data_IF_906363444191
#
_entry.id   IF_906363444191
#
_cell.length_a   1.000
_cell.length_b   1.000
_cell.length_c   1.000
_cell.angle_alpha   90.00
_cell.angle_beta   90.00
_cell.angle_gamma   90.00
#
_symmetry.space_group_name_H-M   'P 1'
#
loop_
_entity.id
_entity.type
_entity.pdbx_description
1 polymer ?
#
# COMPACT_ATOMS: atom_id res chain seq x y z
N UNK A 1 9.78 1.55 6.24
CA UNK A 1 9.70 1.20 4.34
C UNK A 1 8.91 1.70 4.14
N UNK A 2 7.42 2.25 4.32
CA UNK A 2 6.71 3.15 3.67
C UNK A 2 7.12 4.61 3.61
N UNK A 3 7.64 4.77 4.51
CA UNK A 3 8.56 6.47 4.58
C UNK A 3 9.23 6.43 3.81
N UNK A 4 10.26 5.17 3.42
CA UNK A 4 11.50 5.44 2.35
C UNK A 4 10.87 5.42 0.81
N UNK A 5 9.61 4.83 0.76
CA UNK A 5 9.39 5.10 -0.31
C UNK A 5 8.78 6.16 -0.96
N UNK A 6 8.13 6.68 0.77
CA UNK A 6 7.68 8.04 0.07
C UNK A 6 8.71 9.47 -0.33
N UNK A 7 9.40 9.36 0.82
CA UNK A 7 10.53 9.79 -0.24
C UNK A 7 11.32 9.68 -1.28
N UNK A 8 11.94 8.40 -1.40
CA UNK A 8 11.82 8.18 -3.03
C UNK A 8 10.64 8.78 -3.61
N UNK A 9 9.54 8.87 -3.74
CA UNK A 9 8.65 9.22 -4.81
C UNK A 9 8.70 10.65 -4.65
N UNK A 10 8.77 11.15 -3.70
CA UNK A 10 8.76 12.95 -3.49
C UNK A 10 10.40 13.47 -4.22
N UNK A 11 11.56 12.50 -3.79
CA UNK A 11 12.83 12.89 -4.45
C UNK A 11 12.98 12.47 -5.75
N UNK A 12 12.78 11.75 -6.27
CA UNK A 12 12.99 11.23 -7.89
C UNK A 12 11.86 11.21 -8.19
N UNK A 13 10.45 11.17 -7.98
CA UNK A 13 9.07 11.39 -9.42
C UNK A 13 9.39 9.57 -8.97
N UNK A 14 9.79 8.82 -8.86
CA UNK A 14 9.65 7.44 -9.00
C UNK A 14 9.95 6.69 -7.70
N UNK A 15 8.99 5.32 -7.57
CA UNK A 15 9.16 4.20 -6.75
C UNK A 15 10.33 3.26 -7.17
N UNK A 16 11.12 2.94 -6.39
CA UNK A 16 12.21 1.73 -6.56
C UNK A 16 11.49 0.41 -7.14
N UNK A 17 11.85 -0.32 -7.15
CA UNK A 17 11.31 -1.81 -7.52
C UNK A 17 11.13 -2.52 -6.29
N UNK A 18 12.08 -2.39 -5.58
CA UNK A 18 12.02 -2.92 -4.42
C UNK A 18 12.59 -2.46 -2.94
N UNK A 19 12.37 -2.78 -1.54
CA UNK A 19 13.12 -2.48 -0.81
C UNK A 19 13.24 -3.61 0.14
N UNK A 20 14.97 -3.92 0.70
CA UNK A 20 15.00 -4.87 1.56
C UNK A 20 15.82 -4.71 2.65
N UNK A 21 15.26 -5.04 3.85
CA UNK A 21 15.77 -4.93 5.32
C UNK A 21 16.40 -6.11 6.70
N UNK A 22 17.43 -6.04 6.91
CA UNK A 22 17.76 -7.01 7.63
C UNK A 22 17.15 -6.72 8.70
N UNK A 23 16.69 -7.49 9.25
CA UNK A 23 16.01 -6.72 11.03
C UNK A 23 16.29 -7.79 11.93
N UNK A 24 16.78 -7.81 13.16
CA UNK A 24 16.27 -8.54 14.49
C UNK A 24 15.18 -8.95 15.35
N UNK A 25 14.61 -9.31 15.37
CA UNK A 25 13.56 -9.60 16.56
C UNK A 25 13.30 -10.59 17.26
N UNK A 26 13.56 -10.59 18.82
CA UNK A 26 13.35 -11.86 19.71
C UNK A 26 14.86 -12.67 20.05
N UNK A 27 15.85 -12.01 19.16
CA UNK A 27 17.08 -12.63 18.69
C UNK A 27 17.33 -13.33 17.27
N UNK A 28 16.11 -13.62 16.48
CA UNK A 28 15.97 -14.14 15.39
C UNK A 28 16.10 -12.98 14.68
N UNK A 29 16.94 -13.44 13.35
CA UNK A 29 17.09 -12.93 12.34
C UNK A 29 16.50 -12.99 11.19
N UNK A 30 15.87 -11.89 10.32
CA UNK A 30 14.99 -12.04 9.27
C UNK A 30 15.16 -10.95 7.99
N UNK A 31 15.00 -11.32 6.62
CA UNK A 31 15.13 -10.40 5.87
C UNK A 31 13.78 -10.02 5.62
N UNK A 32 13.38 -8.44 5.58
CA UNK A 32 12.15 -8.14 4.87
C UNK A 32 11.94 -7.56 3.77
N UNK A 33 11.36 -8.10 2.96
CA UNK A 33 11.15 -7.76 1.08
C UNK A 33 10.02 -6.78 1.10
N UNK A 34 10.10 -5.91 0.82
CA UNK A 34 9.07 -5.03 0.18
C UNK A 34 8.71 -4.04 -1.21
N UNK A 35 7.98 -4.18 -1.54
CA UNK A 35 7.53 -4.38 -2.92
C UNK A 35 6.45 -2.93 -2.76
N UNK A 36 6.51 -1.41 -3.31
CA UNK A 36 5.97 -0.87 -3.37
C UNK A 36 4.59 -1.15 -4.22
N UNK A 37 3.03 -0.66 -4.31
CA UNK A 37 2.22 -0.33 -4.66
C UNK A 37 1.76 0.77 -5.07
N UNK A 38 0.76 1.39 -5.89
CA UNK A 38 0.24 2.03 -6.51
C UNK A 38 -0.89 2.00 -7.41
N UNK A 39 -1.80 2.92 -7.36
CA UNK A 39 -3.20 2.89 -8.07
C UNK A 39 -3.18 2.85 -9.73
N UNK A 40 -3.57 1.75 -9.62
CA UNK A 40 -3.86 1.55 -11.44
C UNK A 40 -5.77 2.01 -11.69
N UNK A 41 -5.72 2.41 -12.72
CA UNK A 41 -6.80 2.59 -13.16
C UNK A 41 -8.28 1.81 -12.81
N UNK A 42 -8.08 0.54 -12.48
CA UNK A 42 -8.97 -0.47 -12.45
C UNK A 42 -9.06 -0.58 -10.59
N UNK A 43 -8.33 -0.04 -10.13
CA UNK A 43 -8.33 -0.03 -8.07
C UNK A 43 -9.24 1.21 -7.91
N UNK A 44 -9.68 2.09 -9.40
CA UNK A 44 -10.38 2.78 -8.90
C UNK A 44 -11.72 2.88 -8.44
N UNK A 45 -12.29 1.94 -8.83
CA UNK A 45 -13.69 1.58 -9.10
C UNK A 45 -14.06 1.18 -7.61
N UNK A 46 -12.86 0.75 -6.54
CA UNK A 46 -13.98 1.13 -5.03
C UNK A 46 -12.49 1.77 -4.11
N UNK A 47 -11.53 2.32 -4.75
CA UNK A 47 -10.29 3.19 -3.73
C UNK A 47 -10.51 4.67 -4.42
N UNK A 48 -11.30 4.96 -5.50
CA UNK A 48 -11.23 6.30 -5.91
C UNK A 48 -11.82 7.13 -5.16
N UNK A 49 -12.69 7.92 -5.65
CA UNK A 49 -13.95 9.28 -5.17
C UNK A 49 -15.01 8.22 -4.56
N UNK A 50 -15.41 8.44 -3.67
CA UNK A 50 -17.00 7.84 -3.22
C UNK A 50 -17.94 8.21 -3.49
N UNK A 51 -18.10 9.78 -4.37
CA UNK A 51 -18.92 10.37 -4.54
C UNK A 51 -18.95 10.19 -6.17
N UNK A 52 -18.08 9.18 -6.37
CA UNK A 52 -18.37 8.37 -7.71
C UNK A 52 -18.52 7.24 -8.20
N UNK A 53 -18.44 5.90 -6.92
CA UNK A 53 -18.67 5.10 -6.96
C UNK A 53 -20.25 4.64 -6.90
N UNK A 54 -20.60 3.12 -6.97
CA UNK A 54 -21.70 2.39 -7.12
C UNK A 54 -22.07 2.94 -5.51
N UNK A 55 -23.77 3.08 -5.45
CA UNK A 55 -23.94 3.23 -4.58
C UNK A 55 -24.52 1.86 -3.56
N UNK A 56 -24.86 0.80 -3.89
CA UNK A 56 -24.23 -0.44 -3.73
C UNK A 56 -23.40 -1.50 -3.41
N UNK A 57 -22.43 -0.79 -3.59
CA UNK A 57 -20.45 -0.76 -3.30
C UNK A 57 -20.39 -0.49 -2.47
N UNK A 58 -20.86 0.96 -1.80
CA UNK A 58 -20.37 2.10 -1.26
C UNK A 58 -20.93 1.30 0.37
N UNK A 59 -22.22 1.21 -0.21
CA UNK A 59 -23.14 0.77 1.37
C UNK A 59 -22.43 -0.72 1.98
N UNK A 60 -22.22 -1.96 0.86
CA UNK A 60 -21.35 -2.83 1.03
C UNK A 60 -20.00 -2.56 1.89
N UNK A 61 -18.95 -1.53 1.19
CA UNK A 61 -18.17 -1.58 1.64
C UNK A 61 -18.01 -0.78 3.04
N UNK A 62 -19.31 0.03 3.29
CA UNK A 62 -19.61 0.51 4.96
C UNK A 62 -19.96 -0.42 5.91
N UNK A 63 -20.71 -1.03 5.79
CA UNK A 63 -21.36 -1.91 6.71
C UNK A 63 -19.98 -3.01 6.95
N UNK A 64 -19.08 -3.37 6.33
CA UNK A 64 -18.20 -4.23 6.28
C UNK A 64 -16.78 -3.77 6.82
N UNK A 65 -16.61 -2.34 6.59
CA UNK A 65 -15.30 -1.70 6.55
C UNK A 65 -15.60 -0.57 7.35
N UNK A 66 -16.60 -0.43 8.27
CA UNK A 66 -17.24 0.85 8.84
C UNK A 66 -15.64 2.13 9.19
N UNK A 67 -15.03 1.59 9.21
CA UNK A 67 -13.41 2.86 9.10
C UNK A 67 -12.55 2.19 8.33
N UNK A 68 -13.08 2.31 7.23
CA UNK A 68 -12.04 2.00 5.71
C UNK A 68 -11.67 3.54 5.39
N UNK A 69 -10.46 4.06 5.53
CA UNK A 69 -9.45 5.04 5.20
C UNK A 69 -8.87 4.70 3.70
N UNK A 70 -9.26 3.26 2.64
CA UNK A 70 -8.56 3.41 1.68
C UNK A 70 -9.26 3.68 0.38
N UNK A 71 -9.51 5.11 0.59
CA UNK A 71 -10.58 5.80 -0.41
C UNK A 71 -9.67 7.13 -0.86
N UNK A 72 -10.66 7.75 -1.88
CA UNK A 72 -9.96 8.68 -2.17
C UNK A 72 -8.69 8.92 -3.07
N UNK A 73 -8.53 7.73 -3.43
CA UNK A 73 -7.26 7.87 -4.14
C UNK A 73 -7.57 8.63 -5.72
N UNK A 74 -6.21 9.06 -6.62
CA UNK A 74 -6.08 8.86 -7.74
C UNK A 74 -5.53 7.94 -8.73
N UNK A 75 -4.71 8.05 -9.87
CA UNK A 75 -4.28 6.91 -10.40
C UNK A 75 -2.93 7.35 -10.25
N UNK A 76 -1.74 6.31 -9.87
CA UNK A 76 -0.56 6.68 -9.41
C UNK A 76 -0.26 6.79 -7.97
N UNK A 77 -1.19 7.17 -7.60
CA UNK A 77 -0.77 7.51 -6.03
C UNK A 77 -0.55 6.54 -5.11
N UNK A 78 0.18 6.01 -4.68
CA UNK A 78 1.47 5.37 -3.53
C UNK A 78 0.30 4.73 -2.76
N UNK A 79 -0.12 3.67 -2.43
CA UNK A 79 -1.46 3.19 -1.95
C UNK A 79 -0.26 2.38 -0.63
N UNK A 80 0.99 1.97 -0.53
CA UNK A 80 1.39 1.19 0.01
C UNK A 80 2.58 0.02 -0.04
N UNK A 81 2.75 -1.03 0.56
CA UNK A 81 3.72 -1.98 0.27
C UNK A 81 3.21 -3.05 0.83
N UNK A 82 3.84 -4.56 -0.32
CA UNK A 82 3.80 -6.12 -0.34
C UNK A 82 4.52 -6.09 0.52
N UNK A 83 4.88 -6.95 1.92
CA UNK A 83 6.03 -7.16 2.80
C UNK A 83 5.84 -8.44 3.05
N UNK A 84 7.42 -9.16 2.45
CA UNK A 84 7.58 -10.55 2.71
C UNK A 84 8.20 -10.77 3.99
N UNK A 85 8.41 -11.42 4.86
CA UNK A 85 9.18 -11.73 6.00
C UNK A 85 9.99 -12.84 6.19
N UNK A 86 11.02 -13.50 6.03
CA UNK A 86 11.91 -14.38 5.57
C UNK A 86 13.29 -14.81 6.42
N UNK A 87 12.77 -15.53 7.66
CA UNK A 87 13.42 -16.16 8.18
C UNK A 87 15.07 -16.57 7.95
N UNK A 88 16.12 -15.75 8.66
CA UNK A 88 17.63 -16.41 8.29
C UNK A 88 17.98 -17.43 9.51
N UNK A 89 17.69 -17.93 8.75
CA UNK A 89 18.43 -19.70 9.65
C UNK A 89 19.59 -19.84 8.98
#
# INVERSE_FOLDING_TARGET
ALAYFETQLKESGSLPENYVQKVSENGEQFLYFYKPMQMAAVCLSCHGDPATMDENLLATLDQHYPNDMARGYSEGDFRGAIRVKIPLK
#
